data_IF_750489506433
#
_entry.id   IF_750489506433
#
_cell.length_a   1.000
_cell.length_b   1.000
_cell.length_c   1.000
_cell.angle_alpha   90.00
_cell.angle_beta   90.00
_cell.angle_gamma   90.00
#
_symmetry.space_group_name_H-M   'P 1'
#
loop_
_entity.id
_entity.type
_entity.pdbx_description
1 polymer ?
#
# COMPACT_ATOMS: atom_id res chain seq x y z
N UNK A 1 -3.87 -35.40 -3.25
CA UNK A 1 -3.66 -34.45 -2.46
C UNK A 1 -3.99 -33.49 -2.82
N UNK A 2 -5.42 -32.18 -2.77
CA UNK A 2 -5.43 -31.02 -3.85
C UNK A 2 -4.27 -30.40 -3.75
N UNK A 3 -4.34 -29.26 -4.86
CA UNK A 3 -3.36 -28.69 -5.22
C UNK A 3 -3.46 -27.27 -3.85
N UNK A 4 -2.83 -26.49 -3.69
CA UNK A 4 -3.01 -25.65 -2.94
C UNK A 4 -3.74 -24.37 -3.34
N UNK A 5 -4.94 -23.85 -2.41
CA UNK A 5 -5.80 -23.05 -3.05
C UNK A 5 -5.25 -21.95 -3.46
N UNK A 6 -4.47 -22.09 -2.81
CA UNK A 6 -3.88 -19.99 -2.83
C UNK A 6 -2.26 -20.10 -2.38
N UNK A 7 -1.14 -19.49 -3.18
CA UNK A 7 -0.05 -19.33 -2.81
C UNK A 7 -0.26 -17.87 -2.59
N UNK A 8 1.04 -17.19 -1.31
CA UNK A 8 1.35 -15.86 -0.98
C UNK A 8 2.33 -15.23 -1.86
N UNK A 9 1.83 -14.19 -2.27
CA UNK A 9 2.51 -13.21 -3.80
C UNK A 9 2.74 -11.86 -3.13
N UNK A 10 3.74 -11.11 -3.27
CA UNK A 10 4.18 -9.75 -2.72
C UNK A 10 2.99 -8.69 -3.75
N UNK A 11 2.65 -8.01 -2.62
CA UNK A 11 1.16 -7.19 -3.45
C UNK A 11 2.38 -6.34 -4.22
N UNK A 12 1.63 -5.51 -6.10
CA UNK A 12 2.52 -5.27 -6.85
C UNK A 12 2.07 -3.77 -6.30
N UNK A 13 2.55 -3.12 -7.08
CA UNK A 13 2.70 -1.57 -7.11
C UNK A 13 1.09 -0.60 -7.38
N UNK A 14 0.35 -2.14 -8.73
CA UNK A 14 -1.05 -1.18 -8.43
C UNK A 14 -2.06 -1.31 -7.43
N UNK A 15 -1.43 -2.63 -6.77
CA UNK A 15 -2.17 -2.81 -5.20
C UNK A 15 -2.05 -1.65 -4.08
N UNK A 16 -1.18 -1.59 -4.35
CA UNK A 16 -0.10 -0.37 -3.20
C UNK A 16 -1.05 0.88 -3.39
N UNK A 17 -0.93 1.39 -4.92
CA UNK A 17 -0.93 2.78 -4.80
C UNK A 17 -3.22 2.67 -5.00
N UNK A 18 -3.27 1.37 -5.10
CA UNK A 18 -5.47 1.47 -5.19
C UNK A 18 -5.65 1.34 -3.87
N UNK A 19 -4.97 0.63 -2.48
CA UNK A 19 -4.41 0.89 -1.39
C UNK A 19 -4.28 2.05 -0.58
N UNK A 20 -3.47 3.04 -1.05
CA UNK A 20 -3.36 4.46 -0.47
C UNK A 20 -4.86 5.37 -1.19
N UNK A 21 -5.07 5.33 -2.05
CA UNK A 21 -5.70 5.94 -2.48
C UNK A 21 -7.37 5.71 -1.92
N UNK A 22 -7.62 4.34 -1.35
CA UNK A 22 -8.64 4.53 -0.49
C UNK A 22 -8.60 4.61 0.80
N UNK A 23 -7.65 5.46 1.22
CA UNK A 23 -7.74 5.85 2.86
C UNK A 23 -8.23 6.85 2.71
N UNK A 24 -8.73 7.19 4.53
CA UNK A 24 -9.36 8.38 4.53
C UNK A 24 -8.42 9.62 5.05
N UNK A 25 -8.77 10.44 4.13
CA UNK A 25 -8.08 12.06 4.21
C UNK A 25 -7.98 12.17 5.81
N UNK A 26 -7.10 12.79 6.75
CA UNK A 26 -6.95 13.75 7.82
C UNK A 26 -6.74 12.69 8.50
N UNK A 27 -6.70 11.04 8.71
CA UNK A 27 -6.50 10.14 9.30
C UNK A 27 -4.77 9.84 9.54
N UNK A 28 -4.33 9.35 11.11
CA UNK A 28 -3.04 8.93 10.90
C UNK A 28 -3.68 7.70 12.07
N UNK A 29 -2.31 6.84 11.84
CA UNK A 29 -2.29 5.73 12.81
C UNK A 29 -1.65 5.83 13.69
N UNK A 30 -0.49 6.99 14.45
CA UNK A 30 0.00 7.19 15.19
C UNK A 30 0.11 8.64 14.88
N UNK A 31 0.52 9.41 15.86
CA UNK A 31 0.67 11.08 16.25
C UNK A 31 1.93 11.64 15.59
N UNK A 32 2.91 10.15 15.17
CA UNK A 32 4.15 10.72 14.54
C UNK A 32 4.41 9.91 13.31
N UNK A 33 3.28 9.37 12.78
CA UNK A 33 3.04 9.07 11.93
C UNK A 33 2.09 9.79 10.46
N UNK A 34 2.85 9.43 9.55
CA UNK A 34 2.47 10.45 7.93
C UNK A 34 1.34 10.75 8.30
N UNK A 35 0.17 11.63 8.22
CA UNK A 35 -0.97 11.27 7.71
C UNK A 35 -1.31 10.38 5.97
N UNK A 36 -2.49 9.99 6.01
CA UNK A 36 -2.82 9.32 5.02
C UNK A 36 -3.11 10.54 3.49
N UNK A 37 -3.19 11.41 3.70
CA UNK A 37 -2.83 12.61 2.62
C UNK A 37 -1.91 12.53 1.73
N UNK A 38 -0.24 12.53 2.72
CA UNK A 38 0.71 12.46 1.92
C UNK A 38 0.30 11.26 1.39
N UNK A 39 0.04 9.99 1.81
CA UNK A 39 0.25 8.89 1.20
C UNK A 39 -1.01 8.64 -0.30
N UNK A 40 -1.94 9.61 -0.34
CA UNK A 40 -2.66 9.62 -1.18
C UNK A 40 -2.28 10.36 -2.52
N UNK A 41 -1.69 11.85 -2.04
CA UNK A 41 -1.21 12.48 -3.35
C UNK A 41 0.10 12.18 -3.76
N UNK A 42 0.74 11.82 -2.57
CA UNK A 42 2.32 11.18 -3.19
C UNK A 42 2.71 9.64 -3.61
N UNK A 43 1.14 9.15 -4.18
CA UNK A 43 0.96 7.78 -3.94
C UNK A 43 2.03 7.59 -5.06
N UNK A 44 2.12 7.79 -5.96
CA UNK A 44 3.14 7.59 -7.26
C UNK A 44 4.78 7.70 -7.03
N UNK A 45 5.41 8.93 -6.07
CA UNK A 45 6.38 8.84 -5.39
C UNK A 45 6.69 7.59 -4.83
N UNK A 46 5.69 7.20 -3.80
CA UNK A 46 5.79 6.76 -2.41
C UNK A 46 5.66 5.06 -2.80
N UNK A 47 4.97 4.52 -3.87
CA UNK A 47 4.30 3.27 -3.79
C UNK A 47 5.95 2.62 -4.29
N UNK A 48 6.95 3.08 -5.25
CA UNK A 48 7.97 2.25 -5.66
C UNK A 48 8.69 1.95 -4.45
N UNK A 49 8.66 2.34 -3.44
CA UNK A 49 9.51 1.84 -2.07
C UNK A 49 8.87 1.03 -1.17
N UNK A 50 7.49 0.59 -1.47
CA UNK A 50 6.50 -0.49 -1.04
C UNK A 50 6.20 -1.30 -1.64
N UNK A 51 6.67 -1.20 -2.93
CA UNK A 51 6.77 -2.31 -3.92
C UNK A 51 7.55 -3.41 -2.93
N UNK A 52 7.15 -4.64 -3.98
CA UNK A 52 8.31 -5.60 -3.67
C UNK A 52 9.48 -5.14 -3.61
N UNK A 53 10.90 -5.03 -2.53
CA UNK A 53 12.07 -4.87 -3.05
C UNK A 53 12.66 -5.96 -3.82
N UNK A 54 12.67 -5.55 -5.13
CA UNK A 54 13.75 -6.72 -6.12
C UNK A 54 15.20 -5.94 -5.91
#
# INVERSE_FOLDING_TARGET
>A
YPPAAWKFQLPANHQITRAFRRMKPYKATRSDSLPNVLFRECAELITPRFGPLL
#
